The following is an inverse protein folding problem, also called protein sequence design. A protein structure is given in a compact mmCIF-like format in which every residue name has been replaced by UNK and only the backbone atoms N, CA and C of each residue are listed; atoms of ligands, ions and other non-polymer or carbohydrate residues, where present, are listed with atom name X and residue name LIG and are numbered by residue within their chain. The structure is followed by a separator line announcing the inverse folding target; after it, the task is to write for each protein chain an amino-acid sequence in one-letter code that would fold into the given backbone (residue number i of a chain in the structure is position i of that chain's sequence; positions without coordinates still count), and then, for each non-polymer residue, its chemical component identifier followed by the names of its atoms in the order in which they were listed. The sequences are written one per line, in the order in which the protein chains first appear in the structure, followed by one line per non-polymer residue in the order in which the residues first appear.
data_IF_753560920667
#
_entry.id   IF_753560920667
#
_cell.length_a   1.000
_cell.length_b   1.000
_cell.length_c   1.000
_cell.angle_alpha   90.00
_cell.angle_beta   90.00
_cell.angle_gamma   90.00
#
_symmetry.space_group_name_H-M   'P 1'
#
loop_
_entity.id
_entity.type
_entity.pdbx_description
1 polymer ?
#
# COMPACT_ATOMS: atom_id res chain seq x y z
N UNK A 1 -23.82 13.01 -33.70
CA UNK A 1 -24.68 12.71 -32.71
C UNK A 1 -26.12 12.18 -32.77
N UNK A 2 -26.43 10.94 -32.41
CA UNK A 2 -27.55 10.33 -32.79
C UNK A 2 -27.87 10.27 -31.51
N UNK A 3 -29.58 10.99 -31.83
CA UNK A 3 -30.68 10.90 -31.00
C UNK A 3 -31.59 9.79 -30.86
N UNK A 4 -32.04 8.97 -29.62
CA UNK A 4 -33.03 8.26 -29.49
C UNK A 4 -34.28 8.67 -28.73
N UNK A 5 -35.48 8.79 -29.37
CA UNK A 5 -36.59 8.55 -28.94
C UNK A 5 -37.11 6.98 -29.40
N UNK A 6 -37.75 6.14 -28.67
CA UNK A 6 -39.01 5.94 -28.73
C UNK A 6 -39.29 4.28 -28.27
N UNK A 7 -39.92 4.04 -27.15
CA UNK A 7 -40.66 3.44 -26.04
C UNK A 7 -40.36 1.64 -26.76
N UNK A 8 -40.61 0.74 -25.71
CA UNK A 8 -40.92 -0.69 -25.93
C UNK A 8 -41.90 -0.96 -26.42
N UNK A 9 -41.97 -2.27 -27.73
CA UNK A 9 -42.64 -2.59 -28.22
C UNK A 9 -42.47 -2.40 -29.92
N UNK A 10 -41.90 -1.68 -30.63
CA UNK A 10 -42.17 -1.46 -32.06
C UNK A 10 -40.53 -1.61 -32.80
N UNK A 11 -40.53 -2.35 -33.86
CA UNK A 11 -39.19 -2.30 -34.96
C UNK A 11 -38.69 -0.76 -35.17
N UNK A 12 -37.36 -0.50 -33.99
CA UNK A 12 -37.05 1.05 -34.16
C UNK A 12 -36.18 1.43 -35.78
N UNK A 13 -36.65 1.91 -36.50
CA UNK A 13 -35.44 2.14 -38.13
C UNK A 13 -34.58 3.42 -37.78
N UNK A 14 -33.35 2.87 -37.80
CA UNK A 14 -32.45 3.76 -37.64
C UNK A 14 -32.09 4.48 -38.51
N UNK A 15 -32.30 5.98 -38.75
CA UNK A 15 -31.99 6.82 -39.91
C UNK A 15 -30.47 7.05 -39.69
N UNK A 16 -30.02 6.48 -40.71
CA UNK A 16 -28.42 7.09 -40.60
C UNK A 16 -28.04 7.75 -41.94
N UNK A 17 -28.38 9.48 -41.91
CA UNK A 17 -27.78 10.01 -43.21
C UNK A 17 -26.17 9.51 -43.48
N UNK A 18 -26.32 9.78 -44.32
CA UNK A 18 -24.75 9.33 -45.69
C UNK A 18 -23.13 8.97 -44.87
N UNK A 19 -22.76 8.10 -45.74
CA UNK A 19 -21.47 7.50 -46.46
C UNK A 19 -20.42 7.95 -45.76
N UNK A 20 -20.07 6.79 -44.39
CA UNK A 20 -18.78 6.85 -43.81
C UNK A 20 -18.24 5.29 -44.40
N UNK A 21 -16.89 5.42 -45.26
CA UNK A 21 -16.37 4.06 -45.71
C UNK A 21 -16.30 3.35 -44.39
N UNK A 22 -16.30 1.94 -44.53
CA UNK A 22 -15.79 1.26 -43.41
C UNK A 22 -14.94 1.21 -42.57
N UNK A 23 -14.16 1.14 -41.84
CA UNK A 23 -13.19 1.26 -41.03
C UNK A 23 -12.73 0.02 -40.79
N UNK A 24 -11.97 -1.07 -41.28
CA UNK A 24 -11.34 -2.21 -40.73
C UNK A 24 -10.78 -2.77 -39.86
N UNK A 25 -10.19 -1.60 -39.20
CA UNK A 25 -9.38 -1.62 -37.61
C UNK A 25 -10.01 -0.16 -36.68
N UNK A 26 -10.23 -1.29 -35.68
CA UNK A 26 -10.87 -0.16 -34.69
C UNK A 26 -9.63 -0.14 -33.36
N UNK A 27 -9.43 1.04 -32.22
CA UNK A 27 -8.84 1.03 -31.65
C UNK A 27 -9.48 0.71 -30.25
N UNK A 28 -8.58 -0.24 -29.09
CA UNK A 28 -9.29 -0.58 -28.13
C UNK A 28 -10.35 -0.21 -27.35
N UNK A 29 -10.13 1.75 -27.57
CA UNK A 29 -11.38 2.51 -26.57
C UNK A 29 -12.32 2.85 -27.57
N UNK A 30 -12.06 2.37 -29.17
CA UNK A 30 -13.60 2.39 -29.46
C UNK A 30 -14.61 1.13 -30.53
N UNK A 31 -14.19 0.17 -28.64
CA UNK A 31 -15.27 -0.71 -28.85
C UNK A 31 -15.83 -0.74 -27.27
N UNK A 32 -17.34 -0.71 -27.55
CA UNK A 32 -18.51 -0.91 -26.37
C UNK A 32 -18.85 -2.09 -26.20
N UNK A 33 -18.55 -3.00 -25.38
CA UNK A 33 -19.36 -4.15 -25.13
C UNK A 33 -20.90 -4.13 -25.06
N UNK A 34 -21.35 -4.71 -26.02
CA UNK A 34 -23.16 -4.69 -25.38
C UNK A 34 -23.55 -5.26 -24.06
N UNK A 35 -24.40 -4.92 -22.92
CA UNK A 35 -24.64 -6.24 -22.16
C UNK A 35 -25.57 -7.07 -22.46
N UNK A 36 -26.14 -7.01 -23.44
CA UNK A 36 -27.56 -7.84 -24.10
C UNK A 36 -27.08 -8.53 -25.37
N UNK A 37 -27.59 -9.83 -25.40
CA UNK A 37 -27.15 -10.91 -26.44
C UNK A 37 -27.67 -10.36 -27.66
N UNK A 38 -27.14 -10.17 -28.66
CA UNK A 38 -27.45 -9.96 -30.25
C UNK A 38 -27.58 -11.11 -31.03
N UNK A 39 -28.90 -11.16 -31.54
CA UNK A 39 -29.38 -12.23 -32.25
C UNK A 39 -28.84 -11.54 -33.69
N UNK A 40 -27.95 -12.29 -35.03
CA UNK A 40 -27.79 -11.87 -35.97
C UNK A 40 -28.76 -12.85 -36.90
N UNK A 41 -29.99 -12.94 -37.23
CA UNK A 41 -30.77 -13.37 -38.28
C UNK A 41 -29.92 -14.07 -39.31
N UNK A 42 -30.57 -15.24 -39.49
CA UNK A 42 -29.39 -16.34 -41.06
C UNK A 42 -30.20 -14.85 -42.21
N UNK A 43 -29.09 -15.05 -43.31
CA UNK A 43 -29.29 -14.37 -44.55
C UNK A 43 -30.85 -14.73 -44.71
N UNK A 44 -30.96 -14.00 -45.62
CA UNK A 44 -32.22 -14.60 -46.57
C UNK A 44 -32.11 -15.47 -47.70
N UNK A 45 -31.88 -16.58 -48.24
CA UNK A 45 -31.95 -16.92 -49.17
C UNK A 45 -33.39 -17.16 -50.20
N UNK A 46 -33.39 -16.15 -51.12
CA UNK A 46 -34.56 -15.96 -51.48
C UNK A 46 -34.79 -17.72 -52.47
N UNK A 47 -35.18 -18.40 -52.37
CA UNK A 47 -36.00 -19.49 -53.00
C UNK A 47 -36.89 -18.92 -54.23
N UNK A 48 -36.61 -18.96 -55.59
CA UNK A 48 -37.25 -18.67 -56.45
C UNK A 48 -37.92 -20.05 -56.51
N UNK A 49 -38.78 -20.50 -56.53
CA UNK A 49 -39.75 -21.49 -56.88
C UNK A 49 -40.37 -21.01 -57.72
N UNK A 50 -39.72 -21.63 -58.95
CA UNK A 50 -40.73 -21.59 -60.36
C UNK A 50 -41.63 -22.26 -60.40
N UNK A 51 -42.66 -21.63 -60.01
CA UNK A 51 -43.73 -23.05 -60.45
C UNK A 51 -43.91 -23.25 -61.80
N UNK A 52 -43.94 -24.63 -61.95
CA UNK A 52 -44.06 -25.54 -63.44
C UNK A 52 -45.66 -25.34 -63.60
N UNK A 53 -46.14 -24.07 -64.23
CA UNK A 53 -47.39 -24.38 -64.80
C UNK A 53 -47.52 -25.67 -65.58
N UNK A 54 -48.06 -26.53 -65.39
CA UNK A 54 -48.67 -27.87 -65.96
C UNK A 54 -49.75 -26.90 -67.16
N UNK A 55 -49.31 -26.64 -68.53
CA UNK A 55 -50.37 -26.24 -69.23
C UNK A 55 -50.43 -27.44 -69.97
N UNK A 56 -52.45 -28.12 -69.61
CA UNK A 56 -52.85 -28.57 -70.03
C UNK A 56 -53.41 -27.82 -71.07
N UNK A 57 -52.72 -28.44 -72.41
CA UNK A 57 -52.96 -27.99 -73.76
C UNK A 57 -54.71 -29.09 -73.61
N UNK A 58 -55.89 -28.91 -73.70
CA UNK A 58 -56.98 -29.07 -73.83
C UNK A 58 -57.33 -28.84 -75.05
N UNK A 59 -57.15 -30.29 -76.20
CA UNK A 59 -57.50 -30.38 -78.08
C UNK A 59 -58.95 -29.97 -77.58
N UNK A 60 -59.64 -28.83 -78.52
CA UNK A 60 -60.56 -28.60 -78.71
C UNK A 60 -62.00 -29.63 -79.24
N UNK A 61 -62.91 -29.77 -78.36
CA UNK A 61 -64.03 -30.90 -79.12
C UNK A 61 -64.54 -29.82 -80.06
N UNK A 62 -64.79 -29.76 -81.01
CA UNK A 62 -65.65 -29.21 -81.90
C UNK A 62 -66.23 -30.02 -82.08
N UNK A 63 -67.64 -29.25 -81.86
CA UNK A 63 -69.57 -29.59 -81.39
C UNK A 63 -69.93 -29.73 -82.45
N UNK A 64 -70.67 -31.37 -82.16
CA UNK A 64 -72.02 -32.01 -82.71
C UNK A 64 -73.04 -30.55 -83.08
N UNK A 65 -72.71 -30.86 -84.43
CA UNK A 65 -74.10 -30.19 -85.81
C UNK A 65 -75.16 -31.52 -85.34
N UNK A 66 -76.73 -30.76 -85.13
CA UNK A 66 -77.91 -31.88 -85.20
C UNK A 66 -78.24 -31.46 -86.65
N UNK A 67 -78.61 -32.88 -87.19
CA UNK A 67 -79.05 -32.88 -88.45
C UNK A 67 -80.73 -32.43 -89.08
N UNK A 68 -80.47 -31.93 -90.35
CA UNK A 68 -81.65 -31.41 -90.94
C UNK A 68 -81.42 -32.39 -92.32
N UNK A 69 -82.09 -33.32 -92.61
CA UNK A 69 -82.41 -34.08 -93.79
C UNK A 69 -82.77 -33.33 -95.33
N UNK A 70 -81.18 -33.44 -96.47
CA UNK A 70 -81.69 -33.48 -97.64
C UNK A 70 -80.95 -34.19 -98.50
N UNK A 71 -81.85 -35.56 -98.91
CA UNK A 71 -81.03 -36.48 -99.84
C UNK A 71 -80.44 -36.75 -101.08
N UNK A 72 -79.37 -37.05 -100.63
CA UNK A 72 -78.62 -37.64 -102.13
C UNK A 72 -77.95 -39.22 -101.89
N UNK A 73 -78.84 -40.47 -102.05
CA UNK A 73 -78.42 -41.59 -102.08
C UNK A 73 -77.36 -42.12 -103.10
N UNK A 74 -76.23 -42.22 -102.61
CA UNK A 74 -75.01 -43.40 -103.08
C UNK A 74 -74.24 -43.80 -102.83
N UNK A 75 -73.95 -45.44 -102.44
CA UNK A 75 -73.30 -46.59 -101.84
C UNK A 75 -72.24 -46.26 -101.16
N UNK A 76 -72.58 -46.48 -99.58
CA UNK A 76 -71.42 -46.16 -98.79
C UNK A 76 -71.18 -47.66 -98.28
N UNK A 77 -70.72 -48.62 -98.96
CA UNK A 77 -70.14 -50.07 -98.24
C UNK A 77 -68.42 -49.55 -98.63
N UNK A 78 -67.59 -49.05 -99.20
CA UNK A 78 -66.26 -49.21 -99.39
C UNK A 78 -65.41 -47.52 -98.58
N UNK A 79 -66.20 -46.93 -98.01
CA UNK A 79 -66.03 -46.30 -96.97
C UNK A 79 -65.38 -46.74 -95.61
N UNK A 80 -66.11 -47.87 -94.99
CA UNK A 80 -66.03 -48.12 -93.03
C UNK A 80 -64.78 -48.77 -93.80
N UNK A 81 -64.33 -49.88 -94.78
CA UNK A 81 -63.80 -50.71 -94.59
C UNK A 81 -62.04 -49.84 -94.96
N UNK A 82 -62.03 -49.12 -95.83
CA UNK A 82 -60.92 -48.46 -96.32
C UNK A 82 -60.70 -46.95 -94.66
N UNK A 83 -61.58 -46.90 -93.76
CA UNK A 83 -61.22 -46.56 -92.81
C UNK A 83 -60.40 -47.17 -91.31
N UNK A 84 -60.83 -48.07 -91.57
CA UNK A 84 -60.66 -49.57 -90.74
C UNK A 84 -59.49 -50.11 -90.81
N UNK A 85 -58.92 -49.79 -91.96
CA UNK A 85 -57.94 -50.50 -92.52
C UNK A 85 -56.33 -49.26 -92.30
N UNK A 86 -56.92 -47.90 -92.65
CA UNK A 86 -56.29 -46.94 -92.41
C UNK A 86 -56.07 -46.70 -90.68
N UNK A 87 -57.16 -46.96 -89.88
CA UNK A 87 -57.17 -46.95 -88.26
C UNK A 87 -56.31 -48.28 -87.85
N UNK A 88 -55.85 -49.05 -88.36
CA UNK A 88 -55.22 -50.67 -88.19
C UNK A 88 -53.78 -50.04 -88.51
N UNK A 89 -53.15 -49.53 -89.86
CA UNK A 89 -51.93 -49.34 -90.08
C UNK A 89 -51.23 -47.65 -88.75
N UNK A 90 -52.28 -46.94 -88.52
CA UNK A 90 -52.16 -46.15 -88.06
C UNK A 90 -51.88 -46.23 -86.59
N UNK A 91 -52.54 -47.36 -85.97
CA UNK A 91 -52.48 -47.88 -84.55
C UNK A 91 -50.92 -48.96 -84.69
N UNK A 92 -50.51 -49.62 -85.73
CA UNK A 92 -49.40 -50.27 -86.57
C UNK A 92 -48.21 -49.30 -86.24
N UNK A 93 -48.12 -47.93 -86.95
CA UNK A 93 -47.27 -47.21 -86.91
C UNK A 93 -46.93 -46.63 -85.75
N UNK A 94 -48.06 -46.01 -84.99
CA UNK A 94 -48.16 -45.67 -83.47
C UNK A 94 -47.58 -46.91 -82.58
N UNK A 95 -47.76 -48.29 -82.26
CA UNK A 95 -47.32 -49.32 -81.53
C UNK A 95 -45.17 -49.53 -82.04
N UNK A 96 -45.35 -49.31 -83.21
CA UNK A 96 -44.26 -49.04 -83.51
C UNK A 96 -43.09 -48.26 -83.45
N UNK A 97 -43.80 -46.56 -83.22
CA UNK A 97 -43.18 -44.87 -82.81
C UNK A 97 -42.84 -45.11 -81.18
N UNK A 98 -43.82 -46.15 -80.49
CA UNK A 98 -44.12 -46.32 -78.60
C UNK A 98 -43.16 -47.35 -78.73
N UNK A 99 -42.85 -48.44 -79.54
CA UNK A 99 -41.59 -48.96 -79.25
C UNK A 99 -40.58 -48.82 -79.32
N UNK A 100 -40.24 -48.19 -80.33
CA UNK A 100 -38.87 -47.36 -80.63
C UNK A 100 -38.29 -46.11 -79.53
N UNK A 101 -39.54 -45.52 -79.16
CA UNK A 101 -38.91 -44.37 -78.33
C UNK A 101 -39.00 -45.62 -77.01
N UNK A 102 -39.57 -46.51 -76.83
CA UNK A 102 -39.11 -47.55 -75.13
C UNK A 102 -37.92 -47.38 -75.39
N UNK A 103 -37.08 -47.81 -76.45
CA UNK A 103 -35.66 -48.80 -76.78
C UNK A 103 -35.11 -47.55 -76.24
N UNK A 104 -35.12 -46.14 -77.13
CA UNK A 104 -34.56 -44.91 -77.30
C UNK A 104 -33.92 -44.41 -75.38
N UNK A 105 -35.38 -44.44 -74.83
CA UNK A 105 -35.86 -44.22 -73.39
C UNK A 105 -34.69 -45.16 -72.52
N UNK A 106 -34.84 -46.37 -72.36
CA UNK A 106 -34.08 -47.31 -71.98
C UNK A 106 -32.60 -47.04 -72.43
N UNK A 107 -32.21 -46.47 -73.45
CA UNK A 107 -30.49 -46.60 -73.87
C UNK A 107 -30.19 -45.06 -73.27
N UNK A 108 -31.26 -44.19 -73.27
CA UNK A 108 -30.57 -43.16 -72.43
C UNK A 108 -30.20 -42.83 -71.25
N UNK A 109 -31.25 -43.48 -70.60
CA UNK A 109 -31.20 -44.24 -68.83
C UNK A 109 -30.25 -45.16 -68.53
N UNK A 110 -29.76 -45.93 -69.30
CA UNK A 110 -29.09 -46.85 -69.28
C UNK A 110 -27.65 -45.95 -69.63
N UNK A 111 -27.40 -45.08 -70.07
CA UNK A 111 -26.05 -44.09 -70.68
C UNK A 111 -26.09 -43.23 -69.68
N UNK A 112 -27.45 -42.03 -68.76
CA UNK A 112 -26.84 -41.55 -67.92
C UNK A 112 -26.70 -42.22 -66.78
N UNK A 113 -27.34 -43.53 -66.28
CA UNK A 113 -26.89 -44.51 -65.38
C UNK A 113 -25.67 -44.51 -64.96
N UNK A 114 -24.74 -44.74 -66.26
CA UNK A 114 -23.49 -45.22 -66.63
C UNK A 114 -22.65 -43.31 -66.03
N UNK A 115 -23.04 -42.49 -66.67
CA UNK A 115 -22.30 -41.34 -66.41
C UNK A 115 -22.29 -41.23 -64.94
N UNK A 116 -23.86 -40.89 -63.98
CA UNK A 116 -23.96 -40.89 -62.73
C UNK A 116 -23.11 -41.79 -62.11
N UNK A 117 -22.70 -43.22 -62.23
CA UNK A 117 -21.83 -44.07 -61.88
C UNK A 117 -20.65 -43.46 -61.43
N UNK A 118 -20.13 -43.45 -63.16
CA UNK A 118 -18.96 -42.78 -62.83
C UNK A 118 -18.33 -41.75 -62.25
N UNK A 119 -19.07 -40.59 -62.22
CA UNK A 119 -19.08 -39.40 -61.81
C UNK A 119 -19.22 -39.30 -60.40
N UNK A 120 -20.34 -40.39 -59.64
CA UNK A 120 -20.64 -40.52 -58.15
C UNK A 120 -18.97 -41.30 -57.56
N UNK A 121 -18.42 -42.32 -58.31
CA UNK A 121 -16.70 -42.45 -57.80
C UNK A 121 -16.04 -41.87 -58.10
N UNK A 122 -15.90 -40.84 -58.85
CA UNK A 122 -15.17 -39.89 -59.10
C UNK A 122 -15.00 -38.56 -57.82
N UNK A 123 -16.41 -38.41 -57.78
CA UNK A 123 -16.93 -37.12 -56.82
C UNK A 123 -16.46 -37.94 -55.14
N UNK A 124 -16.50 -38.78 -54.73
CA UNK A 124 -16.30 -40.10 -53.74
C UNK A 124 -14.61 -39.74 -53.85
N UNK A 125 -13.89 -40.32 -54.47
CA UNK A 125 -12.77 -40.30 -54.35
C UNK A 125 -12.55 -38.84 -54.31
N UNK A 126 -12.73 -37.67 -54.54
CA UNK A 126 -12.31 -36.24 -54.44
C UNK A 126 -12.66 -36.04 -53.35
N UNK A 127 -13.65 -36.41 -52.51
CA UNK A 127 -14.27 -36.40 -51.27
C UNK A 127 -13.62 -37.08 -50.23
N UNK A 128 -13.04 -38.40 -50.42
CA UNK A 128 -11.84 -38.95 -49.24
C UNK A 128 -10.52 -38.48 -49.34
N UNK A 129 -9.91 -37.78 -50.57
CA UNK A 129 -8.80 -37.25 -50.52
C UNK A 129 -8.75 -35.70 -50.11
N UNK A 130 -9.99 -35.08 -50.03
CA UNK A 130 -9.73 -33.90 -49.49
C UNK A 130 -10.28 -33.77 -47.81
N UNK A 131 -10.84 -34.73 -47.22
CA UNK A 131 -11.04 -35.39 -45.92
C UNK A 131 -9.43 -35.71 -45.55
N UNK A 132 -8.80 -36.84 -46.17
CA UNK A 132 -7.54 -36.92 -45.44
C UNK A 132 -6.71 -35.58 -45.57
N UNK A 133 -6.74 -35.06 -46.64
CA UNK A 133 -6.18 -33.71 -46.53
C UNK A 133 -6.46 -32.76 -45.33
N UNK A 134 -7.63 -32.90 -45.16
CA UNK A 134 -7.99 -31.89 -43.92
C UNK A 134 -7.93 -32.56 -42.93
N UNK A 135 -8.02 -33.78 -42.64
CA UNK A 135 -7.30 -34.72 -41.26
C UNK A 135 -5.87 -34.54 -40.94
N UNK A 136 -5.23 -34.52 -41.71
CA UNK A 136 -3.25 -33.86 -41.95
C UNK A 136 -3.67 -32.70 -41.42
N UNK A 137 -3.89 -31.82 -41.86
CA UNK A 137 -4.24 -30.36 -41.82
C UNK A 137 -4.60 -30.06 -39.99
N UNK A 138 -6.07 -30.87 -40.18
CA UNK A 138 -6.14 -30.58 -38.42
C UNK A 138 -5.38 -31.06 -37.60
N UNK A 139 -4.44 -32.33 -37.74
CA UNK A 139 -3.50 -32.82 -36.97
C UNK A 139 -2.12 -32.39 -36.81
N UNK A 140 -1.88 -31.54 -37.92
CA UNK A 140 -0.32 -30.45 -38.10
C UNK A 140 -1.15 -29.34 -37.42
N UNK A 141 -2.13 -28.76 -37.37
CA UNK A 141 -2.36 -27.70 -36.64
C UNK A 141 -2.86 -27.95 -34.81
N UNK A 142 -3.50 -28.87 -34.43
CA UNK A 142 -3.13 -29.22 -33.05
C UNK A 142 -1.90 -29.74 -32.25
N UNK A 143 -1.17 -30.23 -33.41
CA UNK A 143 0.54 -31.07 -32.82
C UNK A 143 0.80 -29.25 -32.69
N UNK A 144 0.96 -28.24 -33.86
CA UNK A 144 1.87 -26.92 -33.74
C UNK A 144 1.46 -26.33 -32.26
N UNK A 145 -0.18 -26.15 -32.39
CA UNK A 145 -0.97 -25.76 -31.17
C UNK A 145 -0.33 -26.07 -29.78
N UNK A 146 -0.16 -27.22 -29.57
CA UNK A 146 0.25 -27.92 -28.22
C UNK A 146 1.45 -28.14 -28.08
N UNK A 147 2.08 -27.55 -29.42
CA UNK A 147 3.75 -27.17 -29.06
C UNK A 147 3.70 -25.94 -28.34
N UNK A 148 2.97 -24.84 -29.21
CA UNK A 148 3.03 -23.54 -28.62
C UNK A 148 2.90 -23.53 -26.98
N UNK A 149 1.60 -24.10 -26.55
CA UNK A 149 1.12 -24.00 -25.53
C UNK A 149 2.25 -24.59 -24.64
N UNK A 150 2.85 -25.70 -24.43
CA UNK A 150 3.79 -26.41 -24.04
C UNK A 150 5.43 -25.20 -23.89
N UNK A 151 6.12 -24.68 -25.20
CA UNK A 151 6.50 -23.58 -24.93
C UNK A 151 6.07 -22.51 -24.58
N UNK A 152 4.65 -21.73 -24.09
CA UNK A 152 4.03 -20.89 -23.36
C UNK A 152 4.21 -21.16 -21.59
N UNK A 153 4.08 -22.57 -21.63
CA UNK A 153 4.01 -22.97 -19.90
C UNK A 153 5.25 -23.35 -19.88
N UNK A 154 6.29 -23.34 -20.10
CA UNK A 154 7.65 -23.52 -19.87
C UNK A 154 8.14 -22.02 -19.28
N UNK A 155 8.60 -20.79 -20.73
CA UNK A 155 8.67 -19.86 -20.46
C UNK A 155 8.00 -18.78 -19.32
N UNK A 156 6.51 -19.20 -19.10
CA UNK A 156 5.39 -19.14 -18.00
C UNK A 156 6.34 -19.43 -16.83
N UNK A 157 6.96 -20.76 -16.55
CA UNK A 157 6.75 -21.34 -15.05
C UNK A 157 8.96 -20.49 -14.98
N UNK A 158 9.49 -20.70 -16.25
CA UNK A 158 10.97 -20.02 -15.69
C UNK A 158 11.03 -18.69 -15.11
N UNK A 159 9.86 -17.77 -16.20
CA UNK A 159 9.68 -15.89 -15.59
C UNK A 159 9.14 -16.39 -14.30
N UNK A 160 8.48 -17.24 -14.01
CA UNK A 160 7.78 -17.52 -12.16
C UNK A 160 8.92 -17.92 -11.31
N UNK A 161 9.76 -18.87 -12.06
CA UNK A 161 11.25 -19.11 -11.11
C UNK A 161 12.14 -17.94 -10.88
N UNK A 162 12.46 -17.20 -12.00
CA UNK A 162 13.38 -16.06 -11.77
C UNK A 162 12.66 -14.53 -10.86
N UNK A 163 11.78 -14.50 -11.25
CA UNK A 163 10.99 -13.44 -10.48
C UNK A 163 10.48 -13.66 -8.93
N UNK A 164 10.37 -15.30 -8.98
CA UNK A 164 10.47 -15.64 -7.53
C UNK A 164 12.29 -15.71 -6.74
N UNK A 165 13.03 -16.03 -7.83
CA UNK A 165 14.33 -16.10 -6.97
C UNK A 165 14.88 -14.34 -6.85
N UNK A 166 14.87 -13.59 -7.77
CA UNK A 166 14.68 -12.43 -7.42
C UNK A 166 14.43 -11.66 -6.36
N UNK A 167 12.79 -11.56 -5.93
CA UNK A 167 12.54 -11.33 -5.24
C UNK A 167 12.18 -11.77 -3.59
N UNK A 168 13.05 -13.05 -3.44
CA UNK A 168 13.63 -13.37 -2.32
C UNK A 168 15.07 -13.12 -2.08
N UNK A 169 15.59 -12.58 -3.32
CA UNK A 169 16.60 -12.14 -2.69
C UNK A 169 16.37 -10.25 -2.12
N UNK A 170 15.61 -9.60 -3.22
CA UNK A 170 15.72 -7.98 -3.07
C UNK A 170 15.14 -8.41 -1.53
N UNK A 171 14.29 -9.24 -1.47
CA UNK A 171 13.41 -9.43 -0.09
C UNK A 171 14.76 -9.76 1.33
N UNK A 172 15.34 -10.14 0.91
CA UNK A 172 15.91 -10.84 2.01
C UNK A 172 17.27 -9.05 2.17
N UNK A 173 17.71 -8.59 0.98
CA UNK A 173 18.83 -7.25 1.16
C UNK A 173 17.49 -5.95 1.97
N UNK A 174 16.57 -6.39 1.41
CA UNK A 174 15.51 -4.96 2.04
C UNK A 174 15.75 -5.20 3.62
N UNK A 175 14.75 -6.46 4.16
CA UNK A 175 14.60 -7.00 5.27
C UNK A 175 15.92 -6.92 6.12
N UNK A 176 17.38 -7.26 5.53
CA UNK A 176 18.26 -6.48 6.55
C UNK A 176 18.79 -5.36 6.57
N UNK A 177 18.45 -4.97 5.64
CA UNK A 177 18.74 -2.96 5.78
C UNK A 177 17.73 -2.17 6.91
N UNK A 178 16.50 -2.70 7.08
CA UNK A 178 15.76 -2.70 7.54
C UNK A 178 16.25 -2.88 9.12
N UNK A 179 16.67 -4.11 9.08
CA UNK A 179 16.87 -4.72 10.57
C UNK A 179 18.01 -3.86 11.19
N UNK A 180 19.04 -3.61 10.06
CA UNK A 180 20.39 -2.98 10.40
C UNK A 180 19.70 -1.29 10.94
N UNK A 181 19.15 -0.91 10.48
CA UNK A 181 18.65 0.34 10.56
C UNK A 181 18.30 0.46 12.03
N UNK A 182 16.76 -0.77 12.28
CA UNK A 182 16.62 -0.64 13.89
C UNK A 182 16.87 -1.21 14.95
N UNK A 183 18.28 -1.74 14.39
CA UNK A 183 19.37 -2.23 15.58
C UNK A 183 20.22 -1.02 15.55
N UNK A 184 20.32 -0.13 14.74
CA UNK A 184 21.46 0.76 15.18
C UNK A 184 20.53 1.74 15.60
N UNK A 185 19.32 2.29 15.59
CA UNK A 185 18.19 2.93 16.43
C UNK A 185 17.96 2.85 17.59
N UNK A 186 17.88 1.44 17.99
CA UNK A 186 17.91 0.95 19.34
C UNK A 186 19.29 0.77 20.12
N UNK A 187 20.39 0.96 19.70
CA UNK A 187 21.99 0.86 19.70
C UNK A 187 22.35 3.00 20.27
N UNK A 188 21.47 3.15 19.40
CA UNK A 188 21.82 5.00 19.53
C UNK A 188 20.68 5.54 20.76
N UNK A 189 19.29 4.64 20.91
CA UNK A 189 19.04 5.17 22.03
C UNK A 189 19.17 4.68 23.41
N UNK A 190 19.54 3.42 23.18
CA UNK A 190 20.77 2.66 24.67
C UNK A 190 21.74 3.42 25.14
N UNK A 191 22.78 3.99 24.09
CA UNK A 191 23.87 5.22 24.39
C UNK A 191 22.84 6.26 24.99
N UNK A 192 22.08 6.93 24.84
CA UNK A 192 21.33 8.21 25.03
C UNK A 192 20.93 7.38 26.47
N UNK A 193 20.23 6.53 26.78
CA UNK A 193 19.88 5.76 28.19
C UNK A 193 21.00 5.75 29.28
N UNK A 194 21.97 5.21 28.87
CA UNK A 194 23.41 5.36 29.40
C UNK A 194 23.89 6.87 29.87
N UNK A 195 23.82 7.76 28.42
CA UNK A 195 24.57 9.09 29.26
C UNK A 195 23.54 9.77 29.66
N UNK A 196 22.27 9.74 29.74
CA UNK A 196 21.42 10.32 30.72
C UNK A 196 21.71 9.83 32.42
N UNK A 197 21.87 8.40 32.34
CA UNK A 197 21.84 7.74 33.76
C UNK A 197 23.41 8.00 34.38
N UNK A 198 24.25 8.59 33.50
CA UNK A 198 25.13 8.68 33.81
C UNK A 198 25.56 10.12 34.56
N UNK A 199 25.21 11.28 34.10
CA UNK A 199 24.90 12.66 34.15
C UNK A 199 23.80 12.48 35.15
N UNK A 200 22.79 12.26 35.41
CA UNK A 200 21.87 12.00 36.43
C UNK A 200 22.73 11.24 37.97
N UNK A 201 23.07 10.73 37.65
CA UNK A 201 24.13 9.90 38.83
C UNK A 201 24.87 11.35 39.23
N UNK A 202 25.76 11.52 38.57
CA UNK A 202 26.71 12.85 38.61
C UNK A 202 25.98 13.92 39.07
N UNK A 203 24.66 14.70 38.67
CA UNK A 203 23.97 15.44 39.29
C UNK A 203 23.56 15.09 40.92
N UNK A 204 23.30 13.74 41.05
CA UNK A 204 22.53 13.54 42.27
C UNK A 204 23.71 12.91 43.37
N UNK A 205 25.04 12.88 42.76
CA UNK A 205 26.28 13.27 43.66
C UNK A 205 26.58 14.39 44.16
N UNK A 206 26.54 15.26 43.21
CA UNK A 206 26.21 16.96 43.57
C UNK A 206 25.52 17.44 44.46
N UNK A 207 24.43 17.22 43.68
CA UNK A 207 23.14 17.59 44.74
C UNK A 207 23.90 17.08 46.23
N UNK A 208 24.10 15.67 46.22
CA UNK A 208 23.77 14.76 47.75
C UNK A 208 25.08 15.79 48.63
N UNK A 209 26.60 15.67 48.21
CA UNK A 209 27.30 16.47 48.70
C UNK A 209 26.48 17.61 48.91
N UNK A 210 26.61 19.35 48.00
CA UNK A 210 25.60 20.41 48.60
C UNK A 210 24.99 20.16 50.02
N UNK A 211 23.66 19.31 49.91
CA UNK A 211 22.97 18.61 51.04
C UNK A 211 23.68 18.51 52.43
N UNK A 212 24.44 18.08 52.28
CA UNK A 212 25.50 16.88 52.95
C UNK A 212 26.20 18.13 53.61
N UNK A 213 27.17 18.95 52.97
CA UNK A 213 27.52 20.11 53.55
C UNK A 213 26.67 21.25 54.51
N UNK A 214 25.48 21.27 53.83
CA UNK A 214 24.64 22.35 54.12
C UNK A 214 23.49 21.67 55.52
N UNK A 215 23.83 19.86 55.52
CA UNK A 215 23.44 20.03 57.23
C UNK A 215 24.45 19.76 58.36
N UNK A 216 25.76 19.19 57.21
CA UNK A 216 26.57 19.60 58.57
C UNK A 216 26.90 20.59 59.53
N UNK A 217 26.73 22.03 58.51
CA UNK A 217 26.98 23.12 59.17
C UNK A 217 25.67 23.57 59.46
N UNK A 218 24.58 22.86 59.20
CA UNK A 218 23.24 22.81 60.22
C UNK A 218 23.40 22.89 61.92
N UNK A 219 24.32 20.75 61.80
CA UNK A 219 24.25 20.44 62.70
C UNK A 219 25.73 21.34 63.92
N UNK A 220 26.68 22.02 63.37
CA UNK A 220 27.65 22.88 63.24
C UNK A 220 27.28 24.06 64.32
N UNK A 221 26.03 24.23 63.51
CA UNK A 221 25.71 25.81 64.70
C UNK A 221 24.61 25.30 65.37
N UNK A 222 24.35 24.51 65.54
CA UNK A 222 23.38 24.50 66.17
C UNK A 222 23.80 23.65 67.63
N UNK A 223 25.22 22.87 67.88
CA UNK A 223 25.87 22.37 68.74
C UNK A 223 26.62 23.47 69.42
N UNK A 224 27.42 24.54 68.42
CA UNK A 224 27.98 25.69 69.01
C UNK A 224 26.52 26.56 69.64
N UNK A 225 26.00 26.54 69.18
CA UNK A 225 24.94 27.86 69.79
C UNK A 225 25.04 27.08 71.61
N UNK A 226 24.61 26.00 71.36
CA UNK A 226 23.92 25.75 72.48
C UNK A 226 25.30 25.18 73.58
N UNK A 227 26.07 25.34 73.20
CA UNK A 227 27.64 25.33 74.11
C UNK A 227 28.10 26.56 74.33
N UNK A 228 27.83 27.67 73.63
CA UNK A 228 28.10 29.49 73.77
C UNK A 228 27.41 29.41 74.84
N UNK A 229 25.71 29.07 74.79
CA UNK A 229 25.01 29.62 75.63
C UNK A 229 25.25 28.48 77.13
N UNK A 230 25.29 27.57 77.46
CA UNK A 230 25.52 26.28 78.45
C UNK A 230 27.28 27.06 79.17
N UNK A 231 28.26 27.11 78.56
CA UNK A 231 29.24 27.14 79.07
C UNK A 231 29.96 28.49 79.06
N UNK A 232 30.28 29.06 80.25
CA UNK A 232 30.57 30.63 80.85
C UNK A 232 31.85 31.04 80.13
N UNK A 233 32.49 29.77 79.89
CA UNK A 233 34.45 30.42 79.72
C UNK A 233 34.18 30.24 78.65
N UNK A 234 33.79 30.48 77.73
CA UNK A 234 33.93 30.17 76.09
C UNK A 234 34.31 31.80 75.89
N UNK A 235 33.73 33.12 76.29
CA UNK A 235 33.76 34.30 76.14
C UNK A 235 35.31 34.45 76.39
N UNK A 236 36.02 33.85 77.80
CA UNK A 236 37.52 34.15 77.91
C UNK A 236 38.30 33.99 76.84
N UNK A 237 38.26 32.20 76.81
CA UNK A 237 38.91 31.96 75.38
C UNK A 237 39.03 32.42 74.40
N UNK A 238 37.87 33.03 73.99
CA UNK A 238 37.72 33.77 72.75
C UNK A 238 38.14 35.06 72.67
N UNK A 239 37.88 36.01 73.61
CA UNK A 239 38.75 36.98 73.79
C UNK A 239 40.45 36.40 73.76
N UNK A 240 41.06 35.81 74.53
CA UNK A 240 42.65 35.02 74.38
C UNK A 240 42.67 34.98 73.35
N UNK A 241 42.20 34.28 72.47
CA UNK A 241 42.23 33.69 70.77
C UNK A 241 42.79 35.39 69.79
N UNK A 242 41.43 36.05 70.38
CA UNK A 242 41.36 37.09 69.23
C UNK A 242 42.38 38.04 69.91
N UNK A 243 42.63 37.83 71.38
CA UNK A 243 43.98 38.72 71.76
C UNK A 243 45.56 38.30 70.87
N UNK A 244 45.66 37.08 70.78
CA UNK A 244 46.82 36.31 69.99
C UNK A 244 47.02 37.10 68.61
N UNK A 245 46.20 37.69 68.19
CA UNK A 245 45.74 37.71 66.87
C UNK A 245 46.35 39.54 66.82
N UNK A 246 46.36 40.08 68.44
CA UNK A 246 46.39 41.58 68.22
C UNK A 246 47.93 42.02 68.64
N UNK A 247 48.38 42.84 67.23
CA UNK A 247 49.69 44.10 67.29
C UNK A 247 50.12 44.08 68.28
N UNK A 248 51.05 45.62 68.11
CA UNK A 248 51.59 46.24 69.69
C UNK A 248 50.45 47.47 69.49
N UNK A 249 49.61 47.15 70.30
CA UNK A 249 48.48 48.28 70.96
C UNK A 249 48.70 48.44 72.41
N UNK A 250 48.52 49.51 72.44
CA UNK A 250 48.51 50.06 73.89
C UNK A 250 47.50 50.33 74.80
N UNK A 251 45.98 50.72 73.62
CA UNK A 251 44.75 50.74 74.72
C UNK A 251 43.58 49.70 73.79
N UNK A 252 42.87 49.02 74.14
CA UNK A 252 41.76 48.55 73.63
C UNK A 252 40.30 48.10 74.00
N UNK A 253 39.20 48.04 73.79
CA UNK A 253 38.09 47.99 73.77
C UNK A 253 37.70 46.82 73.81
N UNK A 254 36.32 45.65 74.73
CA UNK A 254 36.33 44.54 74.59
C UNK A 254 34.94 44.83 74.76
N UNK A 255 33.66 44.87 73.62
CA UNK A 255 32.59 44.71 73.72
C UNK A 255 32.45 42.93 74.10
N UNK A 256 31.62 43.16 74.82
CA UNK A 256 30.61 41.04 74.94
C UNK A 256 29.23 41.84 75.63
N UNK A 257 28.36 40.63 75.80
CA UNK A 257 27.57 40.27 75.61
C UNK A 257 26.63 40.72 77.05
N UNK A 258 25.71 41.63 77.59
CA UNK A 258 25.51 41.75 78.99
C UNK A 258 25.75 40.86 79.96
N UNK A 259 25.24 39.63 79.52
CA UNK A 259 25.26 38.12 80.24
C UNK A 259 26.83 37.75 80.71
N UNK A 260 27.60 38.07 79.73
CA UNK A 260 29.49 38.08 80.13
C UNK A 260 30.04 38.49 80.79
N UNK A 261 29.77 40.30 80.73
CA UNK A 261 30.66 41.23 81.28
C UNK A 261 31.25 40.93 82.66
N UNK A 262 30.45 40.70 83.86
CA UNK A 262 30.63 40.47 84.74
C UNK A 262 31.73 39.53 84.95
N UNK A 263 32.14 38.14 83.73
CA UNK A 263 33.30 37.35 84.08
C UNK A 263 34.20 38.04 83.14
N UNK A 264 33.92 38.56 81.64
CA UNK A 264 35.33 39.36 81.50
C UNK A 264 35.76 40.30 82.34
N UNK A 265 34.87 41.22 82.65
CA UNK A 265 35.52 42.19 84.06
C UNK A 265 36.24 41.80 85.42
N UNK A 266 36.50 40.74 85.43
CA UNK A 266 36.99 39.76 86.53
C UNK A 266 38.27 39.55 86.26
N UNK A 267 38.06 39.22 84.88
CA UNK A 267 39.08 38.71 84.45
C UNK A 267 40.79 39.34 83.39
N UNK A 268 39.41 41.05 83.51
CA UNK A 268 40.67 42.28 82.67
C UNK A 268 42.05 41.88 83.30
N UNK A 269 42.83 41.61 84.22
CA UNK A 269 44.11 41.64 84.89
C UNK A 269 44.92 40.46 84.39
N UNK A 270 44.03 39.01 83.79
CA UNK A 270 44.86 37.84 83.18
C UNK A 270 44.92 38.75 81.39
N UNK A 271 44.05 39.16 81.17
CA UNK A 271 43.99 39.68 79.30
C UNK A 271 45.02 40.61 79.73
N UNK A 272 45.61 41.73 80.58
CA UNK A 272 46.80 42.55 80.28
C UNK A 272 47.72 41.80 80.36
N UNK A 273 48.04 40.97 81.28
CA UNK A 273 49.22 39.77 81.67
C UNK A 273 49.96 39.50 80.26
N UNK A 274 48.66 38.81 79.26
CA UNK A 274 48.89 38.33 78.17
C UNK A 274 49.52 38.69 77.18
N UNK A 275 49.69 40.15 77.23
CA UNK A 275 50.10 40.97 75.86
C UNK A 275 50.97 42.02 76.80
N UNK A 276 52.53 41.63 76.37
CA UNK A 276 53.24 43.18 77.14
C UNK A 276 52.98 44.40 76.90
N UNK A 277 52.66 44.85 75.75
CA UNK A 277 51.77 46.04 74.80
C UNK A 277 50.98 46.49 75.57
N UNK A 278 50.23 46.15 76.40
CA UNK A 278 48.46 46.31 76.25
C UNK A 278 48.80 47.17 78.18
N UNK A 279 48.45 47.97 78.24
CA UNK A 279 48.40 49.01 79.07
C UNK A 279 47.42 49.39 79.29
N UNK A 280 45.92 49.31 78.82
CA UNK A 280 44.79 50.06 79.13
C UNK A 280 43.60 48.74 78.55
N UNK A 281 42.91 48.15 79.03
CA UNK A 281 41.80 47.60 78.83
C UNK A 281 40.36 48.22 79.38
N UNK A 282 39.27 48.22 78.39
CA UNK A 282 38.34 48.77 78.65
C UNK A 282 37.15 47.45 78.12
N UNK A 283 36.20 47.46 78.91
CA UNK A 283 34.92 46.35 78.85
C UNK A 283 33.51 46.86 78.98
N UNK A 284 33.12 47.13 77.67
CA UNK A 284 31.81 47.24 77.49
C UNK A 284 30.54 46.46 77.14
N UNK A 285 29.51 46.59 77.31
CA UNK A 285 28.55 45.69 76.99
C UNK A 285 27.84 46.03 75.52
N UNK A 286 27.20 45.16 74.75
CA UNK A 286 27.13 45.51 73.42
C UNK A 286 25.64 44.25 73.81
N UNK A 287 24.89 44.55 73.53
CA UNK A 287 23.46 43.32 73.31
C UNK A 287 23.47 42.84 72.28
N UNK A 288 24.36 43.99 70.97
CA UNK A 288 23.94 42.61 69.49
C UNK A 288 25.10 41.74 69.42
N UNK A 289 25.55 41.26 70.63
CA UNK A 289 27.14 39.92 70.62
C UNK A 289 26.13 39.46 71.20
N UNK A 290 26.25 38.22 70.90
CA UNK A 290 26.13 37.07 71.40
C UNK A 290 26.43 36.36 71.91
N UNK A 291 26.35 35.83 73.44
CA UNK A 291 26.54 34.89 74.44
C UNK A 291 28.10 34.31 73.66
N UNK A 292 29.27 34.32 74.80
CA UNK A 292 30.65 33.67 74.05
C UNK A 292 31.15 34.65 73.16
N UNK A 293 30.92 35.36 72.37
CA UNK A 293 31.49 36.50 71.27
C UNK A 293 31.60 37.84 72.21
N UNK A 294 32.96 38.17 71.22
CA UNK A 294 33.48 39.56 71.73
C UNK A 294 33.95 39.90 70.53
N UNK A 295 33.66 41.37 70.39
CA UNK A 295 34.35 42.40 69.34
C UNK A 295 35.60 43.31 69.89
N UNK A 296 36.69 42.99 69.62
CA UNK A 296 37.89 44.13 70.04
C UNK A 296 37.84 45.03 69.14
N UNK A 297 38.02 46.23 69.38
CA UNK A 297 38.49 47.91 68.65
C UNK A 297 39.54 48.49 69.19
N UNK A 298 40.91 48.61 68.35
CA UNK A 298 41.89 48.79 68.81
C UNK A 298 42.04 50.27 67.65
N UNK A 299 43.50 50.92 68.15
CA UNK A 299 43.45 52.16 67.03
C UNK A 299 44.04 51.80 65.69
N UNK A 300 44.08 50.86 65.43
CA UNK A 300 44.57 50.02 63.94
C UNK A 300 42.98 49.37 62.97
N UNK A 301 42.21 49.15 64.03
CA UNK A 301 40.90 48.69 63.60
C UNK A 301 40.38 47.94 64.48
N UNK A 302 39.01 46.51 64.24
CA UNK A 302 38.20 46.07 64.92
C UNK A 302 38.47 44.53 64.55
N UNK A 303 38.57 44.02 65.74
CA UNK A 303 38.81 42.21 65.53
C UNK A 303 37.29 41.67 66.21
N UNK A 304 36.55 41.58 65.07
CA UNK A 304 35.21 40.77 64.89
C UNK A 304 35.88 39.41 65.67
N UNK A 305 35.63 38.57 66.49
CA UNK A 305 35.46 37.45 67.42
C UNK A 305 34.30 37.14 67.43
N UNK A 306 33.44 37.93 66.91
CA UNK A 306 31.66 37.27 66.81
C UNK A 306 31.45 35.30 66.63
N UNK A 307 30.63 34.73 67.13
CA UNK A 307 30.46 33.23 67.26
C UNK A 307 29.99 33.43 65.60
N UNK A 308 29.11 33.88 65.04
CA UNK A 308 28.58 33.60 63.90
C UNK A 308 29.54 34.42 62.49
N UNK A 309 30.54 35.36 63.26
CA UNK A 309 31.84 35.41 62.30
C UNK A 309 32.55 34.29 62.00
N UNK A 310 32.97 33.74 63.44
CA UNK A 310 34.01 32.44 63.15
C UNK A 310 33.03 31.20 62.03
N UNK A 311 31.97 31.24 62.41
CA UNK A 311 31.21 30.23 61.75
C UNK A 311 31.17 30.52 60.66
N UNK A 312 31.07 31.49 60.13
CA UNK A 312 31.01 32.05 58.69
C UNK A 312 32.26 31.66 57.76
N UNK A 313 33.24 32.06 58.48
CA UNK A 313 34.42 31.89 57.95
C UNK A 313 34.89 30.41 57.34
N UNK A 314 34.63 29.25 58.38
CA UNK A 314 34.51 27.78 58.63
C UNK A 314 33.47 27.56 57.19
N UNK A 315 32.34 28.20 57.26
CA UNK A 315 31.58 27.79 55.96
C UNK A 315 32.46 28.05 54.65
N UNK A 316 32.64 29.37 54.81
CA UNK A 316 33.66 29.41 53.53
C UNK A 316 34.54 28.98 52.91
N UNK A 317 35.42 28.67 54.07
CA UNK A 317 36.28 27.40 53.81
C UNK A 317 36.24 26.23 53.14
N UNK A 318 35.41 25.64 53.98
CA UNK A 318 34.42 24.46 53.65
C UNK A 318 34.04 24.36 52.40
N UNK A 319 32.76 25.28 51.79
CA UNK A 319 32.54 25.17 50.20
C UNK A 319 34.05 25.87 49.49
N UNK A 320 34.96 26.46 49.82
CA UNK A 320 36.05 26.41 48.91
C UNK A 320 36.96 25.06 48.55
N UNK A 321 36.40 23.74 49.44
CA UNK A 321 37.75 22.60 49.39
C UNK A 321 36.79 22.05 48.68
N UNK A 322 34.85 22.06 48.29
CA UNK A 322 33.88 21.57 47.51
C UNK A 322 33.90 22.05 46.10
N UNK A 323 34.44 21.05 45.05
CA UNK A 323 34.07 19.89 44.94
C UNK A 323 34.91 18.82 45.52
N UNK A 324 34.48 17.76 46.64
CA UNK A 324 35.56 16.66 46.85
C UNK A 324 36.11 16.06 45.89
N UNK A 325 37.30 16.49 45.46
CA UNK A 325 37.86 15.50 43.92
C UNK A 325 37.68 14.35 44.55
N UNK A 326 37.43 13.68 44.67
CA UNK A 326 37.57 11.97 44.29
C UNK A 326 37.97 11.51 42.80
#
# INVERSE_FOLDING_TARGET
MCYFQGRPGQVNTIFCSEALLAKKIFKSYEIKVAESRVLIPPPRIFSEQKKVEEVIEEVEEIGEFQPLEESVEVETRDIETEREELLELAKRETEEALQQAGIIKEEAEQEAFKILQKKSVEVRKLKEEAQEEAEIILKDAKNEAARLENEAKAKADAIVQETRDKAVEEGKDEGYKKGEEEVNRLIERVHAIINAAIDNKKNIIENTEEQLVDLVLLIARKVVKVISEMEKDVVIENVREALKKLGKETEIVIKVNTKDLDLTTKNKRNFISMVESLERVRVEEDDRITRGGCIIETSLGDIDARVQTQLQAIEEKIRELVPIKG
#
